data_IF_238054676960
#
_entry.id   IF_238054676960
#
_cell.length_a   1.000
_cell.length_b   1.000
_cell.length_c   1.000
_cell.angle_alpha   90.00
_cell.angle_beta   90.00
_cell.angle_gamma   90.00
#
_symmetry.space_group_name_H-M   'P 1'
#
loop_
_entity.id
_entity.type
_entity.pdbx_description
1 polymer ?
#
# COMPACT_ATOMS: atom_id res chain seq x y z
N UNK A 1 40.76 20.43 -9.73
CA UNK A 1 40.47 21.07 -8.10
C UNK A 1 39.30 21.29 -8.04
N UNK A 2 37.98 21.15 -7.36
CA UNK A 2 36.78 20.96 -7.43
C UNK A 2 36.34 19.94 -8.37
N UNK A 3 36.19 18.29 -8.11
CA UNK A 3 35.37 17.01 -7.62
C UNK A 3 34.30 16.99 -8.30
N UNK A 4 34.17 15.67 -8.60
CA UNK A 4 33.30 15.19 -7.18
C UNK A 4 31.91 14.53 -7.99
N UNK A 5 31.32 15.17 -8.61
CA UNK A 5 30.21 14.24 -9.38
C UNK A 5 29.45 13.48 -9.75
N UNK A 6 29.35 12.45 -8.64
CA UNK A 6 28.86 11.05 -8.84
C UNK A 6 27.35 11.49 -8.82
N UNK A 7 26.45 11.02 -9.76
CA UNK A 7 25.14 10.95 -9.69
C UNK A 7 24.89 10.14 -8.52
N UNK A 8 24.35 11.10 -7.39
CA UNK A 8 23.75 10.46 -6.62
C UNK A 8 22.40 9.57 -6.92
N UNK A 9 23.12 8.17 -7.34
CA UNK A 9 21.70 7.20 -7.67
C UNK A 9 20.61 7.17 -6.96
N UNK A 10 19.36 7.56 -6.83
CA UNK A 10 18.05 7.71 -5.56
C UNK A 10 18.07 6.04 -4.95
N UNK A 11 17.99 6.44 -4.01
CA UNK A 11 17.79 4.81 -3.27
C UNK A 11 16.58 4.44 -3.82
N UNK A 12 16.25 2.99 -3.34
CA UNK A 12 15.14 2.46 -4.19
C UNK A 12 13.67 2.81 -3.21
N UNK A 13 13.91 3.16 -2.41
CA UNK A 13 12.55 3.82 -1.09
C UNK A 13 12.29 5.54 -1.61
N UNK A 14 13.54 6.07 -2.17
CA UNK A 14 13.33 7.47 -3.05
C UNK A 14 12.75 7.05 -4.51
N UNK A 15 12.81 6.24 -5.22
CA UNK A 15 12.41 6.00 -6.66
C UNK A 15 10.93 5.50 -6.26
N UNK A 16 11.10 4.48 -5.32
CA UNK A 16 9.24 4.41 -5.12
C UNK A 16 8.40 5.56 -4.67
N UNK A 17 9.19 6.42 -3.62
CA UNK A 17 8.46 7.84 -2.82
C UNK A 17 8.11 8.71 -4.62
N UNK A 18 8.62 8.71 -5.77
CA UNK A 18 8.53 9.43 -6.81
C UNK A 18 7.30 9.07 -7.28
N UNK A 19 6.88 8.03 -7.13
CA UNK A 19 5.54 6.96 -8.11
C UNK A 19 4.55 7.25 -6.83
N UNK A 20 4.44 7.75 -5.87
CA UNK A 20 3.65 8.00 -5.08
C UNK A 20 3.46 6.49 -3.82
N UNK A 21 4.37 5.47 -4.27
CA UNK A 21 4.28 4.15 -3.48
C UNK A 21 4.64 4.62 -1.93
N UNK A 22 4.60 4.45 -0.86
CA UNK A 22 4.64 5.21 0.57
C UNK A 22 4.93 3.89 1.66
N UNK A 23 4.41 2.99 1.27
CA UNK A 23 4.91 1.78 2.18
C UNK A 23 3.65 0.50 2.38
N UNK A 24 4.52 -0.60 2.78
CA UNK A 24 3.65 -1.79 3.27
C UNK A 24 3.15 -1.60 4.41
N UNK A 25 2.06 -2.51 5.01
CA UNK A 25 1.52 -2.76 6.33
C UNK A 25 1.31 -4.49 6.17
N UNK A 26 1.51 -5.20 7.61
CA UNK A 26 1.05 -6.23 7.91
C UNK A 26 0.44 -6.10 9.24
N UNK A 27 -0.68 -7.01 9.19
CA UNK A 27 -1.88 -7.23 10.76
C UNK A 27 -2.16 -8.34 10.84
N UNK A 28 -2.13 -8.61 12.58
CA UNK A 28 -2.40 -9.65 12.57
C UNK A 28 -3.91 -9.42 13.83
N UNK A 29 -4.70 -10.23 13.59
CA UNK A 29 -6.20 -9.27 14.23
C UNK A 29 -6.27 -9.90 15.41
N UNK A 30 -5.84 -11.12 15.43
CA UNK A 30 -6.25 -12.03 17.27
C UNK A 30 -5.33 -11.30 17.54
N UNK A 31 -3.91 -10.42 17.49
CA UNK A 31 -3.20 -9.92 18.57
C UNK A 31 -3.80 -8.21 18.79
N UNK A 32 -4.14 -7.65 17.45
CA UNK A 32 -4.93 -6.84 17.33
C UNK A 32 -3.88 -5.50 16.68
N UNK A 33 -2.57 -6.39 16.87
CA UNK A 33 -1.60 -5.22 16.39
C UNK A 33 -1.25 -5.30 14.79
N UNK A 34 -1.00 -4.17 14.28
CA UNK A 34 -0.29 -4.24 13.03
C UNK A 34 1.39 -3.55 13.45
N UNK A 35 1.85 -3.77 11.69
CA UNK A 35 3.48 -3.19 11.64
C UNK A 35 3.48 -2.79 10.35
N UNK A 36 4.22 -2.03 10.84
CA UNK A 36 4.82 -0.56 9.26
C UNK A 36 6.17 -0.81 9.14
N UNK A 37 5.87 -0.44 7.93
CA UNK A 37 7.72 -0.44 7.46
C UNK A 37 7.99 1.17 7.40
N UNK A 38 9.43 1.44 7.16
CA UNK A 38 9.88 2.59 7.66
C UNK A 38 9.10 3.96 6.66
N UNK A 39 8.24 3.41 5.35
CA UNK A 39 7.32 4.89 4.77
C UNK A 39 6.79 4.83 5.32
N UNK A 40 5.71 3.73 5.60
CA UNK A 40 4.40 3.67 5.87
C UNK A 40 4.16 4.26 7.37
N UNK A 41 4.84 4.25 8.29
CA UNK A 41 5.56 4.34 9.67
C UNK A 41 5.59 6.20 9.57
N UNK A 42 6.43 6.51 9.00
CA UNK A 42 6.82 8.40 8.45
C UNK A 42 5.35 8.42 7.97
N UNK A 43 4.93 7.92 7.12
CA UNK A 43 3.45 8.81 6.48
C UNK A 43 2.26 8.59 7.42
N UNK A 44 2.69 7.05 7.55
CA UNK A 44 0.87 7.15 8.30
C UNK A 44 0.60 6.96 10.01
N UNK A 45 1.69 6.74 10.66
CA UNK A 45 2.05 6.81 11.90
C UNK A 45 2.79 8.14 12.57
N UNK A 46 2.68 8.85 11.47
CA UNK A 46 3.50 10.11 11.69
C UNK A 46 5.78 10.36 12.13
N UNK A 47 5.66 9.29 12.35
CA UNK A 47 7.05 8.52 12.86
C UNK A 47 8.13 7.13 12.35
N UNK A 48 8.97 7.48 11.44
CA UNK A 48 9.71 6.73 10.89
C UNK A 48 10.20 5.43 11.77
N UNK A 49 10.43 6.15 13.05
CA UNK A 49 11.05 5.10 14.20
C UNK A 49 10.01 4.03 14.73
N UNK A 50 8.84 3.71 14.24
CA UNK A 50 8.00 3.00 14.61
C UNK A 50 8.21 1.97 13.69
N UNK A 51 8.66 2.01 12.99
CA UNK A 51 9.32 0.37 11.26
C UNK A 51 9.26 -0.88 11.74
N UNK A 52 8.49 -1.59 11.76
CA UNK A 52 8.69 -3.09 12.29
C UNK A 52 8.26 -3.38 13.90
N UNK A 53 7.83 -2.34 14.87
CA UNK A 53 7.11 -2.43 15.97
C UNK A 53 5.84 -2.69 15.68
N UNK A 54 4.59 -3.40 16.80
CA UNK A 54 4.10 -3.95 16.78
C UNK A 54 2.90 -2.38 17.55
N UNK A 55 1.80 -2.14 16.21
CA UNK A 55 1.37 -0.94 16.38
C UNK A 55 0.08 -1.09 16.73
N UNK A 56 -1.13 -0.21 17.86
CA UNK A 56 -2.68 -0.19 17.71
C UNK A 56 -2.68 -0.11 15.87
N UNK A 57 -4.19 0.19 15.96
CA UNK A 57 -4.88 0.45 14.95
C UNK A 57 -4.66 2.23 15.47
N UNK A 58 -5.13 2.69 16.08
CA UNK A 58 -5.19 3.95 16.53
C UNK A 58 -3.43 5.24 16.20
N UNK A 59 -2.48 4.00 16.61
CA UNK A 59 -1.09 4.49 16.25
C UNK A 59 -0.92 4.48 14.85
N UNK A 60 -1.24 3.56 13.97
CA UNK A 60 -0.69 2.61 13.03
C UNK A 60 -1.34 3.89 11.90
N UNK A 61 -2.71 4.25 12.28
CA UNK A 61 -3.77 5.03 11.65
C UNK A 61 -3.90 6.67 12.09
N UNK A 62 -2.54 7.19 12.89
CA UNK A 62 -2.56 8.47 13.56
C UNK A 62 -2.89 9.65 12.36
N UNK A 63 -2.15 9.30 11.33
CA UNK A 63 -2.68 10.65 10.65
C UNK A 63 -3.97 11.10 9.89
N UNK A 64 -4.88 9.81 9.79
CA UNK A 64 -6.00 9.82 9.07
C UNK A 64 -6.40 11.08 9.19
N UNK A 65 -7.11 11.83 8.54
CA UNK A 65 -7.94 13.46 8.29
C UNK A 65 -9.28 12.87 9.48
N UNK A 66 -9.41 13.69 10.49
CA UNK A 66 -10.78 13.50 11.20
C UNK A 66 -12.00 13.20 10.92
N UNK A 67 -12.48 13.56 9.63
CA UNK A 67 -13.34 13.46 8.95
C UNK A 67 -13.77 11.91 8.58
N UNK A 68 -12.37 11.42 7.93
CA UNK A 68 -12.43 10.06 6.94
C UNK A 68 -12.04 9.18 8.38
N UNK A 69 -11.83 9.58 9.84
CA UNK A 69 -11.35 8.16 10.74
C UNK A 69 -12.40 7.28 11.01
N UNK A 70 -13.49 8.06 11.15
CA UNK A 70 -14.55 6.98 11.27
C UNK A 70 -15.10 6.12 10.56
N UNK A 71 -14.94 6.69 9.10
CA UNK A 71 -15.53 5.63 7.87
C UNK A 71 -14.64 4.66 7.74
N UNK A 72 -13.41 5.09 7.87
CA UNK A 72 -11.36 3.96 7.74
C UNK A 72 -11.87 3.08 8.37
N UNK A 73 -11.82 3.21 9.67
CA UNK A 73 -12.27 2.57 11.14
C UNK A 73 -13.19 1.38 11.30
N UNK A 74 -14.65 1.45 10.19
CA UNK A 74 -15.73 0.96 10.09
C UNK A 74 -15.36 -0.06 8.76
N UNK A 75 -14.49 0.62 8.06
CA UNK A 75 -14.41 -0.68 6.67
C UNK A 75 -13.31 -1.27 7.06
N UNK A 76 -12.02 -1.05 7.96
CA UNK A 76 -10.72 -1.79 8.89
C UNK A 76 -12.31 -3.31 9.69
N UNK A 77 -12.94 -2.57 10.29
CA UNK A 77 -13.30 -3.52 11.11
C UNK A 77 -14.53 -4.41 10.15
N UNK A 78 -15.11 -4.51 9.37
CA UNK A 78 -15.65 -5.26 8.37
C UNK A 78 -14.75 -6.08 7.90
N UNK A 79 -13.52 -5.70 7.22
CA UNK A 79 -12.65 -6.94 6.79
C UNK A 79 -12.01 -7.55 7.39
N UNK A 80 -11.58 -7.42 9.06
CA UNK A 80 -11.05 -7.86 9.93
C UNK A 80 -12.10 -9.09 10.49
N UNK A 81 -13.50 -8.80 10.32
CA UNK A 81 -14.39 -9.95 10.32
C UNK A 81 -14.75 -10.56 9.01
N UNK A 82 -14.84 -10.46 8.28
CA UNK A 82 -15.52 -11.34 7.32
C UNK A 82 -14.28 -11.88 6.16
N UNK A 83 -13.08 -11.08 6.38
CA UNK A 83 -12.01 -11.24 5.72
C UNK A 83 -11.84 -10.48 3.77
N UNK A 84 -11.04 -11.20 2.99
CA UNK A 84 -11.08 -10.59 1.76
C UNK A 84 -10.50 -9.76 2.02
N UNK A 85 -10.62 -8.82 0.04
CA UNK A 85 -9.99 -7.71 -0.29
C UNK A 85 -10.16 -6.27 0.74
N UNK A 86 -9.23 -5.78 0.98
CA UNK A 86 -9.51 -4.11 1.89
C UNK A 86 -9.25 -3.22 0.66
N UNK A 87 -9.77 -2.17 0.22
CA UNK A 87 -9.64 -1.08 -0.90
C UNK A 87 -10.08 -0.03 -0.37
N UNK A 88 -9.48 1.33 -0.21
CA UNK A 88 -9.91 2.13 0.34
C UNK A 88 -8.95 3.60 0.10
N UNK A 89 -9.91 4.83 -0.17
CA UNK A 89 -8.85 6.06 -0.62
C UNK A 89 -9.61 7.13 0.87
N UNK A 90 -8.34 7.68 1.47
CA UNK A 90 -8.61 8.33 2.31
C UNK A 90 -7.72 9.64 2.56
N UNK A 91 -7.97 10.71 3.23
CA UNK A 91 -7.12 11.54 3.61
C UNK A 91 -6.36 11.69 4.68
N UNK A 92 -4.80 11.74 4.65
CA UNK A 92 -4.15 12.05 6.12
C UNK A 92 -3.41 13.72 5.85
N UNK A 93 -3.38 14.12 7.10
CA UNK A 93 -2.47 15.63 7.80
C UNK A 93 -1.26 15.25 7.91
N UNK A 94 -1.04 15.72 6.91
CA UNK A 94 0.89 15.78 7.45
C UNK A 94 1.61 16.83 8.86
N UNK A 95 2.34 16.72 8.99
CA UNK A 95 3.15 17.19 10.01
C UNK A 95 2.84 18.89 10.16
N UNK A 96 2.92 18.94 8.81
CA UNK A 96 3.13 20.25 8.16
C UNK A 96 1.60 20.66 8.02
N UNK A 97 0.83 20.35 8.50
CA UNK A 97 -0.71 20.14 8.02
C UNK A 97 -1.77 20.38 6.60
N UNK A 98 -0.37 19.42 5.64
CA UNK A 98 -0.87 19.69 4.47
C UNK A 98 -1.78 18.25 4.30
N UNK A 99 -2.88 18.25 3.42
CA UNK A 99 -3.99 17.17 3.80
C UNK A 99 -3.44 16.31 1.99
N UNK A 100 -3.14 15.08 2.07
CA UNK A 100 -2.31 14.41 0.98
C UNK A 100 -3.71 12.85 1.19
N UNK A 101 -3.83 12.85 -0.10
CA UNK A 101 -4.89 11.65 -0.38
C UNK A 101 -3.68 10.07 -0.88
N UNK A 102 -4.42 9.12 0.15
CA UNK A 102 -4.03 7.63 0.20
C UNK A 102 -5.22 6.72 -0.25
N UNK A 103 -4.00 5.92 -1.12
CA UNK A 103 -5.07 4.32 -1.31
C UNK A 103 -4.12 3.68 -0.62
N UNK A 104 -5.28 2.94 0.08
CA UNK A 104 -4.28 1.94 0.60
C UNK A 104 -5.25 0.26 0.41
N UNK A 105 -4.39 -0.50 -0.07
CA UNK A 105 -5.21 -1.61 -0.77
C UNK A 105 -4.22 -3.16 0.38
N UNK A 106 -4.81 -3.77 0.45
CA UNK A 106 -4.67 -5.10 1.43
C UNK A 106 -5.44 -6.29 0.94
N UNK A 107 -5.11 -7.77 1.71
CA UNK A 107 -5.61 -8.76 1.45
C UNK A 107 -5.95 -9.19 2.76
N UNK A 108 -7.30 -9.55 3.77
CA UNK A 108 -6.94 -10.28 4.75
C UNK A 108 -7.31 -12.43 4.48
N UNK A 109 -6.38 -12.99 5.19
CA UNK A 109 -7.16 -14.16 4.98
C UNK A 109 -6.93 -14.73 6.11
N UNK A 110 -8.28 -15.69 6.14
CA UNK A 110 -8.08 -16.64 7.83
C UNK A 110 -6.83 -17.61 8.21
N UNK A 111 -6.96 -17.69 9.55
CA UNK A 111 -5.49 -18.10 10.45
C UNK A 111 -6.35 -18.70 11.63
N UNK A 112 -5.59 -19.81 11.77
CA UNK A 112 -6.21 -20.55 13.42
C UNK A 112 -6.23 -19.72 14.78
N UNK A 113 -6.01 -18.65 14.35
CA UNK A 113 -6.24 -17.55 15.64
C UNK A 113 -6.62 -16.48 15.31
N UNK A 114 -7.42 -16.18 13.92
CA UNK A 114 -8.04 -14.64 13.58
C UNK A 114 -7.86 -14.92 12.08
N UNK A 115 -7.72 -13.38 11.80
CA UNK A 115 -7.30 -13.16 10.06
C UNK A 115 -6.17 -12.14 10.41
N UNK A 116 -5.08 -12.55 9.45
CA UNK A 116 -4.08 -12.38 8.70
C UNK A 116 -3.75 -11.43 7.38
N UNK A 117 -3.29 -10.33 7.45
CA UNK A 117 -3.27 -9.60 6.23
C UNK A 117 -2.08 -8.17 5.58
N UNK A 118 -1.74 -8.17 4.75
CA UNK A 118 -0.79 -7.89 4.23
C UNK A 118 -1.18 -6.53 3.27
N UNK A 119 -0.93 -5.29 2.81
CA UNK A 119 -1.22 -3.96 1.77
C UNK A 119 -0.14 -3.36 1.69
N UNK A 120 -0.78 -2.14 0.33
CA UNK A 120 0.75 -1.64 0.58
C UNK A 120 -0.66 0.11 0.61
N UNK A 121 0.67 1.29 0.61
CA UNK A 121 -0.47 2.40 0.95
C UNK A 121 0.57 2.88 -0.69
N UNK A 122 -0.68 3.94 -1.51
CA UNK A 122 0.13 4.98 -1.90
C UNK A 122 -0.92 6.07 -2.30
N UNK A 123 0.40 7.25 -1.97
CA UNK A 123 0.11 8.62 -2.49
C UNK A 123 -0.79 8.68 -3.67
N UNK A 124 -1.22 9.22 -3.64
CA UNK A 124 -2.44 9.26 -5.01
C UNK A 124 -2.40 11.30 -5.05
N UNK A 125 -2.21 11.57 -4.47
CA UNK A 125 -2.43 13.28 -4.45
C UNK A 125 -2.42 13.93 -5.68
N UNK A 126 -0.71 13.79 -6.72
CA UNK A 126 -0.53 14.13 -7.84
C UNK A 126 -1.75 13.95 -8.60
N UNK A 127 -2.36 12.56 -8.53
CA UNK A 127 -2.79 11.97 -9.54
C UNK A 127 -4.44 12.34 -9.58
N UNK A 128 -4.95 13.21 -8.48
CA UNK A 128 -5.96 13.55 -8.31
C UNK A 128 -6.61 14.86 -8.85
N UNK A 129 -8.07 15.07 -9.55
CA UNK A 129 -8.53 16.25 -9.96
C UNK A 129 -8.57 17.53 -8.59
N UNK A 130 -7.97 18.38 -9.07
CA UNK A 130 -8.02 19.60 -7.73
C UNK A 130 -9.45 19.71 -7.55
N UNK A 131 -10.89 19.49 -7.80
CA UNK A 131 -12.15 19.08 -7.57
C UNK A 131 -12.41 18.46 -6.23
N UNK A 132 -11.57 17.30 -6.52
CA UNK A 132 -11.77 16.28 -5.69
C UNK A 132 -11.34 16.25 -4.45
N UNK A 133 -10.68 17.08 -3.99
CA UNK A 133 -9.97 17.33 -2.83
C UNK A 133 -11.16 18.07 -1.40
N UNK A 134 -11.84 18.49 -2.17
CA UNK A 134 -13.59 19.01 -1.85
C UNK A 134 -14.49 17.76 -1.40
N UNK A 135 -13.84 16.58 -1.84
CA UNK A 135 -14.90 15.37 -1.49
C UNK A 135 -14.48 14.70 -0.39
N UNK A 136 -15.53 14.24 0.23
CA UNK A 136 -15.34 13.43 1.19
C UNK A 136 -14.90 12.16 1.02
N UNK A 137 -14.26 11.08 1.60
CA UNK A 137 -13.92 9.62 1.66
C UNK A 137 -14.98 8.97 0.22
N UNK A 138 -14.19 8.47 -0.54
CA UNK A 138 -14.76 7.71 -1.62
C UNK A 138 -14.22 6.29 -1.37
N UNK A 139 -15.44 5.51 -1.18
CA UNK A 139 -15.93 4.13 -0.99
C UNK A 139 -15.34 3.41 -3.05
N UNK A 140 -13.96 3.67 -3.21
CA UNK A 140 -14.34 3.05 -4.48
C UNK A 140 -14.38 1.74 -4.15
N UNK A 141 -15.67 1.08 -4.09
CA UNK A 141 -15.95 -0.26 -4.76
C UNK A 141 -15.67 -0.58 -5.92
N UNK A 142 -13.93 -0.82 -6.02
CA UNK A 142 -13.75 -2.17 -7.58
C UNK A 142 -14.54 -3.18 -7.00
N UNK A 143 -15.06 -3.68 -7.85
CA UNK A 143 -15.30 -5.40 -7.91
C UNK A 143 -14.24 -6.04 -6.91
N UNK A 144 -14.12 -7.36 -6.22
CA UNK A 144 -13.38 -7.75 -5.58
C UNK A 144 -12.57 -8.38 -6.35
N UNK A 145 -11.62 -7.80 -7.28
CA UNK A 145 -10.32 -7.89 -8.33
C UNK A 145 -9.64 -9.31 -7.71
N UNK A 146 -10.25 -10.17 -8.73
CA UNK A 146 -9.45 -11.39 -7.97
C UNK A 146 -8.40 -11.39 -7.42
N UNK A 147 -7.97 -11.62 -6.24
CA UNK A 147 -6.51 -11.77 -6.03
C UNK A 147 -5.22 -12.36 -7.08
N UNK A 148 -5.29 -13.25 -7.67
CA UNK A 148 -4.21 -13.72 -8.53
C UNK A 148 -4.47 -12.39 -9.86
N UNK A 149 -5.37 -11.43 -9.98
CA UNK A 149 -5.54 -10.74 -11.05
C UNK A 149 -5.09 -9.73 -10.60
N UNK A 150 -5.45 -9.01 -9.09
CA UNK A 150 -4.30 -8.12 -8.48
C UNK A 150 -3.14 -8.26 -8.01
N UNK A 151 -2.72 -9.17 -7.82
CA UNK A 151 -1.52 -9.81 -8.17
C UNK A 151 -0.40 -9.68 -8.75
N UNK A 152 -1.59 -9.84 -10.10
CA UNK A 152 -0.56 -9.39 -11.42
C UNK A 152 -0.65 -7.58 -12.23
N UNK A 153 -1.69 -7.49 -11.98
CA UNK A 153 -1.65 -6.11 -11.74
C UNK A 153 0.20 -5.51 -10.96
N UNK A 154 -0.13 -5.92 -9.77
CA UNK A 154 0.91 -4.96 -8.93
C UNK A 154 2.45 -5.82 -9.64
N UNK A 155 2.19 -6.68 -9.86
CA UNK A 155 3.69 -7.34 -10.59
C UNK A 155 4.15 -6.84 -12.39
N UNK A 156 3.02 -6.16 -13.01
CA UNK A 156 3.10 -5.77 -14.26
C UNK A 156 3.63 -4.26 -13.87
N UNK A 157 2.85 -3.40 -12.47
CA UNK A 157 3.51 -1.93 -12.61
C UNK A 157 4.82 -2.30 -11.48
N UNK A 158 5.14 -3.10 -11.19
CA UNK A 158 6.54 -3.37 -10.80
C UNK A 158 7.58 -3.42 -11.73
N UNK A 159 7.21 -4.57 -12.80
CA UNK A 159 7.76 -4.64 -14.15
C UNK A 159 7.91 -3.47 -14.35
N UNK A 160 7.40 -2.69 -15.11
CA UNK A 160 7.33 -1.49 -15.48
C UNK A 160 8.47 -0.18 -15.19
N UNK A 161 8.30 -0.08 -13.97
CA UNK A 161 9.16 0.35 -12.94
C UNK A 161 10.44 -0.12 -13.00
N UNK A 162 11.04 -1.00 -12.97
CA UNK A 162 12.51 -2.47 -13.05
C UNK A 162 12.29 -2.01 -14.71
N UNK A 163 12.06 -1.92 -15.60
CA UNK A 163 12.75 -1.46 -17.08
C UNK A 163 13.16 -0.16 -16.65
N UNK A 164 13.33 0.90 -16.17
CA UNK A 164 14.20 1.96 -16.09
C UNK A 164 14.73 2.17 -15.57
N UNK A 165 15.34 1.01 -14.28
CA UNK A 165 16.69 0.96 -14.03
C UNK A 165 17.35 0.02 -14.87
N UNK A 166 17.61 -0.64 -15.48
CA UNK A 166 18.76 -1.47 -15.88
C UNK A 166 18.69 -2.59 -15.06
N UNK A 167 18.10 -3.33 -14.08
CA UNK A 167 18.87 -3.95 -13.33
C UNK A 167 18.02 -5.53 -13.55
N UNK A 168 18.87 -6.08 -14.48
CA UNK A 168 18.65 -7.71 -14.90
C UNK A 168 18.32 -8.36 -14.09
N UNK A 169 18.78 -8.93 -12.83
CA UNK A 169 18.45 -9.55 -12.02
C UNK A 169 16.96 -9.38 -11.62
N UNK A 170 16.68 -7.94 -11.47
CA UNK A 170 15.23 -7.83 -10.61
C UNK A 170 14.09 -8.02 -11.75
N UNK A 171 14.77 -7.75 -13.12
CA UNK A 171 13.69 -7.82 -14.46
C UNK A 171 13.53 -9.51 -14.36
N UNK A 172 14.68 -10.42 -14.21
CA UNK A 172 14.19 -11.94 -14.72
C UNK A 172 13.03 -12.20 -13.61
N UNK A 173 13.03 -11.92 -12.17
CA UNK A 173 12.48 -12.15 -11.08
C UNK A 173 11.29 -11.83 -11.36
N UNK A 174 10.97 -10.74 -11.34
CA UNK A 174 9.73 -9.65 -11.81
C UNK A 174 8.62 -10.68 -13.01
N UNK A 175 9.46 -11.06 -13.64
CA UNK A 175 8.90 -11.82 -14.94
C UNK A 175 8.55 -13.44 -14.71
N UNK A 176 9.67 -14.09 -13.90
CA UNK A 176 9.82 -14.96 -13.07
C UNK A 176 7.83 -15.62 -12.33
N UNK A 177 7.94 -13.85 -11.74
CA UNK A 177 6.63 -14.39 -10.74
C UNK A 177 5.28 -13.65 -11.65
N UNK A 178 5.79 -13.39 -12.95
CA UNK A 178 4.69 -12.77 -13.37
C UNK A 178 3.93 -14.27 -14.08
N UNK A 179 4.53 -14.88 -14.84
CA UNK A 179 4.64 -15.92 -14.99
C UNK A 179 4.01 -17.14 -14.37
N UNK A 180 4.27 -17.26 -13.59
CA UNK A 180 3.93 -17.78 -12.15
C UNK A 180 2.42 -17.73 -11.88
N UNK A 181 2.02 -16.59 -11.52
CA UNK A 181 0.90 -15.80 -11.73
C UNK A 181 -0.24 -16.22 -12.90
N UNK A 182 0.65 -15.75 -14.05
CA UNK A 182 -0.12 -16.26 -14.80
C UNK A 182 -1.07 -17.67 -15.71
N UNK A 183 0.21 -19.09 -15.30
CA UNK A 183 -0.45 -19.64 -15.18
C UNK A 183 -1.21 -19.97 -13.93
N UNK A 184 -1.07 -19.38 -13.27
CA UNK A 184 -2.16 -19.86 -11.96
C UNK A 184 -3.65 -19.51 -12.14
N UNK A 185 -3.79 -18.14 -12.84
CA UNK A 185 -4.94 -17.50 -13.64
C UNK A 185 -5.36 -18.78 -15.12
N UNK A 186 -4.54 -18.86 -15.64
CA UNK A 186 -4.89 -19.90 -16.73
C UNK A 186 -5.33 -21.01 -16.44
N UNK A 187 -5.15 -22.00 -15.31
CA UNK A 187 -5.46 -23.34 -14.66
C UNK A 187 -6.94 -22.89 -13.85
N UNK A 188 -7.49 -22.09 -13.84
CA UNK A 188 -8.73 -21.68 -13.48
C UNK A 188 -10.04 -22.12 -14.52
N UNK A 189 -11.00 -23.04 -14.06
CA UNK A 189 -12.57 -23.25 -15.09
C UNK A 189 -13.29 -21.84 -14.92
N UNK A 190 -13.26 -21.10 -16.06
CA UNK A 190 -14.63 -20.09 -16.07
C UNK A 190 -15.52 -20.01 -14.88
N UNK A 191 -15.51 -18.99 -14.39
CA UNK A 191 -16.28 -19.08 -12.86
C UNK A 191 -17.60 -18.64 -13.46
#
# INVERSE_FOLDING_TARGET
>A
MFDGSTPVTPSLASALNAFGFVGVWETNVASGRSVLDAGASSVMAGDASLAGKPLTLDEALARIHPEDRDWVFAQIKRVRRTGGTFAAEFRILTQAGEIRWIRNRGHLVPTANGMHGHGAYVDITDTRPNFSVLSGPKLRMLPPSDPLEQAADQILAARLAIDRTGQTRLRTLVDTLLLEVGRALARRPDA
#
